data_IF_107572426244
#
_entry.id   IF_107572426244
#
_cell.length_a   1.000
_cell.length_b   1.000
_cell.length_c   1.000
_cell.angle_alpha   90.00
_cell.angle_beta   90.00
_cell.angle_gamma   90.00
#
_symmetry.space_group_name_H-M   'P 1'
#
loop_
_entity.id
_entity.type
_entity.pdbx_description
1 polymer ?
#
# COMPACT_ATOMS: atom_id res chain seq x y z
N UNK A 1 8.92 -49.19 -39.29
CA UNK A 1 8.82 -48.26 -38.59
C UNK A 1 9.04 -47.56 -37.58
N UNK A 2 9.66 -46.35 -37.54
CA UNK A 2 10.89 -46.55 -36.46
C UNK A 2 9.75 -45.58 -35.34
N UNK A 3 9.84 -46.42 -34.03
CA UNK A 3 8.34 -45.52 -33.07
C UNK A 3 9.20 -44.42 -32.33
N UNK A 4 9.16 -43.50 -32.99
CA UNK A 4 9.97 -42.34 -31.67
C UNK A 4 8.81 -41.72 -30.92
N UNK A 5 9.47 -42.10 -29.39
CA UNK A 5 8.24 -41.43 -28.72
C UNK A 5 8.10 -39.91 -28.55
N UNK A 6 7.02 -39.27 -28.87
CA UNK A 6 7.04 -38.01 -29.27
C UNK A 6 7.65 -37.32 -27.65
N UNK A 7 8.62 -36.66 -27.30
CA UNK A 7 9.40 -36.14 -26.27
C UNK A 7 8.44 -34.64 -25.83
N UNK A 8 7.51 -34.57 -25.36
CA UNK A 8 6.88 -33.35 -25.18
C UNK A 8 7.57 -32.38 -24.05
N UNK A 9 8.41 -31.51 -25.04
CA UNK A 9 9.05 -30.91 -23.25
C UNK A 9 8.24 -29.24 -23.56
N UNK A 10 8.29 -29.14 -22.33
CA UNK A 10 7.62 -27.60 -22.37
C UNK A 10 8.63 -26.54 -22.10
N UNK A 11 8.92 -26.22 -22.96
CA UNK A 11 10.08 -25.03 -22.64
C UNK A 11 8.94 -23.71 -22.03
N UNK A 12 9.79 -23.75 -21.04
CA UNK A 12 9.34 -22.72 -19.87
C UNK A 12 9.49 -21.11 -20.83
N UNK A 13 8.54 -20.68 -21.53
CA UNK A 13 9.10 -19.55 -22.22
C UNK A 13 8.85 -18.16 -20.95
N UNK A 14 8.62 -18.24 -19.91
CA UNK A 14 8.96 -17.47 -18.72
C UNK A 14 10.31 -16.40 -19.11
N UNK A 15 10.37 -15.41 -19.24
CA UNK A 15 11.67 -13.98 -19.64
C UNK A 15 12.36 -14.47 -18.31
N UNK A 16 13.27 -15.00 -18.08
CA UNK A 16 14.59 -15.11 -17.41
C UNK A 16 14.83 -13.85 -16.59
N UNK A 17 14.15 -12.90 -16.54
CA UNK A 17 13.74 -11.73 -15.55
C UNK A 17 12.38 -11.22 -15.91
N UNK A 18 11.87 -11.10 -14.67
CA UNK A 18 10.73 -9.99 -14.31
C UNK A 18 10.94 -8.65 -15.85
N UNK A 19 10.30 -8.70 -16.37
CA UNK A 19 10.24 -7.71 -17.66
C UNK A 19 8.50 -6.85 -17.31
N UNK A 20 9.10 -5.59 -18.02
CA UNK A 20 7.92 -4.82 -18.00
C UNK A 20 6.57 -5.29 -19.06
N UNK A 21 5.48 -5.23 -19.83
CA UNK A 21 5.07 -5.44 -20.33
C UNK A 21 5.54 -4.80 -21.88
N UNK A 22 6.39 -4.02 -21.81
CA UNK A 22 7.40 -3.10 -22.72
C UNK A 22 9.07 -4.05 -23.54
N UNK A 23 9.18 -5.08 -21.99
CA UNK A 23 10.06 -5.48 -22.04
C UNK A 23 11.66 -4.90 -21.39
N UNK A 24 11.38 -4.17 -20.66
CA UNK A 24 12.62 -3.32 -19.73
C UNK A 24 12.39 -4.13 -18.57
N UNK A 25 13.69 -4.79 -18.50
CA UNK A 25 14.11 -5.74 -16.82
C UNK A 25 13.80 -4.99 -15.85
N UNK A 26 13.19 -5.72 -14.91
CA UNK A 26 12.60 -5.35 -13.73
C UNK A 26 13.47 -5.91 -12.92
N UNK A 27 13.37 -5.33 -11.53
CA UNK A 27 14.26 -5.13 -10.44
C UNK A 27 13.80 -6.85 -9.99
N UNK A 28 14.92 -7.86 -9.96
CA UNK A 28 14.24 -9.25 -9.56
C UNK A 28 15.40 -9.62 -8.05
N UNK A 29 15.45 -8.72 -7.54
CA UNK A 29 16.58 -8.83 -6.25
C UNK A 29 15.52 -8.54 -4.74
N UNK A 30 15.98 -8.75 -3.76
CA UNK A 30 15.09 -8.90 -2.37
C UNK A 30 13.93 -7.72 -2.55
N UNK A 31 13.33 -7.29 -1.74
CA UNK A 31 12.64 -5.78 -1.74
C UNK A 31 13.50 -4.85 -0.57
N UNK A 32 13.54 -3.39 -1.70
CA UNK A 32 14.28 -2.53 -1.47
C UNK A 32 13.55 -1.56 -0.16
N UNK A 33 12.02 -1.94 -0.13
CA UNK A 33 11.49 -1.23 0.77
C UNK A 33 11.72 -1.66 2.13
N UNK A 34 12.11 -0.52 3.22
CA UNK A 34 12.66 -1.12 4.31
C UNK A 34 11.47 -0.70 5.36
N UNK A 35 10.27 -0.24 5.38
CA UNK A 35 8.78 -0.14 6.14
C UNK A 35 7.63 0.48 5.00
N UNK A 36 6.54 0.42 5.36
CA UNK A 36 5.25 0.97 5.05
C UNK A 36 5.15 2.05 5.56
N UNK A 37 4.98 2.77 4.37
CA UNK A 37 4.22 4.52 4.83
C UNK A 37 3.68 4.69 5.35
N UNK A 38 2.38 3.49 5.35
CA UNK A 38 1.27 3.30 6.20
C UNK A 38 1.26 2.63 7.67
N UNK A 39 1.74 3.31 8.48
CA UNK A 39 2.14 2.99 9.78
C UNK A 39 0.90 3.30 10.58
N UNK A 40 0.10 4.58 9.98
CA UNK A 40 -0.84 4.26 11.33
C UNK A 40 -2.15 4.17 10.65
N UNK A 41 -3.04 3.92 12.11
CA UNK A 41 -4.70 3.25 11.70
C UNK A 41 -5.72 3.65 10.95
N UNK A 42 -6.12 3.27 10.35
CA UNK A 42 -7.69 3.93 9.07
C UNK A 42 -8.03 5.58 10.01
N UNK A 43 -7.82 6.31 9.33
CA UNK A 43 -9.17 7.59 9.73
C UNK A 43 -10.27 7.67 9.61
N UNK A 44 -10.75 6.03 9.58
CA UNK A 44 -11.88 6.13 9.24
C UNK A 44 -12.32 5.12 10.51
N UNK A 45 -11.50 4.72 11.15
CA UNK A 45 -12.12 3.91 12.24
C UNK A 45 -12.48 4.17 13.38
N UNK A 46 -12.34 5.90 13.71
CA UNK A 46 -12.95 6.41 15.07
C UNK A 46 -13.80 7.40 14.06
N UNK A 47 -14.94 7.38 15.08
CA UNK A 47 -16.56 8.20 14.52
C UNK A 47 -16.16 10.01 14.80
N UNK A 48 -16.46 10.59 14.07
CA UNK A 48 -16.30 12.21 14.42
C UNK A 48 -16.69 12.75 15.65
N UNK A 49 -18.27 12.56 15.64
CA UNK A 49 -19.15 13.01 16.60
C UNK A 49 -19.69 12.06 17.60
N UNK A 50 -18.63 11.09 18.15
CA UNK A 50 -19.06 10.40 19.13
C UNK A 50 -19.42 11.52 20.39
N UNK A 51 -20.05 10.85 21.15
CA UNK A 51 -20.20 11.83 22.10
C UNK A 51 -18.95 11.84 23.70
N UNK A 52 -18.20 10.42 23.42
CA UNK A 52 -17.67 10.20 24.22
C UNK A 52 -16.13 10.49 23.25
N UNK A 53 -16.22 11.28 22.46
CA UNK A 53 -14.39 11.83 21.89
C UNK A 53 -14.22 13.48 22.40
N UNK A 54 -12.82 13.43 22.87
CA UNK A 54 -12.61 14.66 23.03
C UNK A 54 -12.93 15.90 21.94
N UNK A 55 -13.41 17.00 22.31
CA UNK A 55 -13.61 17.85 20.94
C UNK A 55 -12.00 18.16 20.51
N UNK A 56 -12.11 18.24 19.21
CA UNK A 56 -11.02 18.04 18.51
C UNK A 56 -10.45 19.21 18.51
N UNK A 57 -10.79 20.53 18.59
CA UNK A 57 -10.48 21.73 19.06
C UNK A 57 -9.78 21.77 20.30
N UNK A 58 -10.06 20.92 21.47
CA UNK A 58 -8.89 20.78 22.57
C UNK A 58 -7.79 20.31 22.28
N UNK A 59 -7.70 20.12 21.15
CA UNK A 59 -6.32 18.91 20.88
C UNK A 59 -4.51 19.74 20.33
N UNK A 60 -3.74 19.41 21.09
CA UNK A 60 -1.98 20.02 20.91
C UNK A 60 -2.68 20.64 19.44
N UNK A 61 -1.74 22.05 18.95
CA UNK A 61 -1.56 22.41 17.38
C UNK A 61 -2.63 23.19 16.83
N UNK A 62 -3.40 23.40 17.78
CA UNK A 62 -4.76 23.96 17.42
C UNK A 62 -4.56 25.61 18.12
N UNK A 63 -5.87 26.31 16.95
CA UNK A 63 -5.53 28.11 17.28
C UNK A 63 -5.81 28.13 18.88
N UNK A 64 -5.63 29.08 19.61
CA UNK A 64 -5.70 29.33 21.27
C UNK A 64 -7.39 29.72 21.01
N UNK A 65 -7.69 30.31 20.13
CA UNK A 65 -9.10 31.37 19.94
C UNK A 65 -10.23 30.14 19.79
N UNK A 66 -9.86 28.54 19.02
CA UNK A 66 -10.72 27.29 18.75
C UNK A 66 -11.12 27.05 19.98
N UNK A 67 -10.68 27.08 21.31
CA UNK A 67 -11.27 26.99 22.19
C UNK A 67 -12.48 27.38 22.93
N UNK A 68 -12.11 28.87 22.54
CA UNK A 68 -13.58 29.92 23.08
C UNK A 68 -14.55 29.73 21.83
N UNK A 69 -15.52 29.15 22.54
CA UNK A 69 -17.22 29.35 21.49
C UNK A 69 -17.68 30.69 21.44
N UNK A 70 -16.93 31.33 20.23
CA UNK A 70 -17.75 32.67 19.95
C UNK A 70 -18.91 32.07 18.97
N UNK A 71 -20.36 32.70 20.03
CA UNK A 71 -21.38 32.76 19.01
C UNK A 71 -21.64 34.60 18.39
N UNK A 72 -21.46 34.52 17.35
CA UNK A 72 -21.70 36.03 17.11
C UNK A 72 -23.29 36.34 17.14
#
# INVERSE_FOLDING_TARGET
MSDKPTLFEARDLSPAFCADRQGNKKYAGPDRRRLDRRSNTDRRATVRFDPQNEDRRLRPGRREDDTVLRFW
#
